data_IF_257651427895
#
_entry.id   IF_257651427895
#
_cell.length_a   1.000
_cell.length_b   1.000
_cell.length_c   1.000
_cell.angle_alpha   90.00
_cell.angle_beta   90.00
_cell.angle_gamma   90.00
#
_symmetry.space_group_name_H-M   'P 1'
#
loop_
_entity.id
_entity.type
_entity.pdbx_description
1 polymer ?
#
# COMPACT_ATOMS: atom_id res chain seq x y z
N UNK A 1 -6.92 3.46 0.99
CA UNK A 1 -6.46 4.26 0.30
C UNK A 1 -5.22 3.55 0.27
N UNK A 2 -5.22 3.12 -0.65
CA UNK A 2 -3.40 2.29 -0.90
C UNK A 2 -2.86 2.98 -1.87
N UNK A 3 -1.45 3.01 -1.04
CA UNK A 3 0.01 3.60 -1.56
C UNK A 3 0.35 2.78 -2.35
N UNK A 4 1.15 2.65 -3.72
CA UNK A 4 1.83 1.66 -4.34
C UNK A 4 3.05 2.31 -4.82
N UNK A 5 3.95 1.63 -4.96
CA UNK A 5 5.41 1.53 -5.22
C UNK A 5 5.83 0.21 -5.88
N UNK A 6 5.82 0.74 -7.40
CA UNK A 6 6.06 -0.23 -8.21
C UNK A 6 6.76 0.25 -9.34
N UNK A 7 8.14 -0.68 -10.17
CA UNK A 7 8.65 -0.48 -11.13
C UNK A 7 7.86 -1.30 -12.37
N UNK A 8 8.22 -0.26 -13.41
CA UNK A 8 7.18 -0.62 -14.43
C UNK A 8 7.27 -2.12 -15.11
N UNK A 9 6.14 -2.52 -15.86
CA UNK A 9 6.10 -3.56 -16.04
C UNK A 9 6.06 -5.34 -14.89
N UNK A 10 6.02 -4.87 -14.32
CA UNK A 10 5.77 -5.97 -12.91
C UNK A 10 4.50 -6.59 -13.03
N UNK A 11 4.61 -8.07 -13.30
CA UNK A 11 3.81 -8.47 -13.03
C UNK A 11 3.33 -9.68 -11.32
N UNK A 12 1.73 -9.33 -11.18
CA UNK A 12 1.51 -9.34 -9.92
C UNK A 12 1.11 -10.09 -9.87
N UNK A 13 0.98 -11.54 -9.02
CA UNK A 13 0.20 -13.08 -8.67
C UNK A 13 0.06 -12.95 -6.77
N UNK A 14 -1.47 -12.90 -7.11
CA UNK A 14 -1.43 -13.54 -5.38
C UNK A 14 -1.42 -12.05 -4.37
N UNK A 15 -2.35 -11.53 -3.45
CA UNK A 15 -2.62 -10.89 -2.01
C UNK A 15 -3.89 -10.97 -1.70
N UNK A 16 -3.60 -11.19 -0.63
CA UNK A 16 -4.71 -11.35 0.34
C UNK A 16 -4.82 -10.25 1.64
N UNK A 17 -6.09 -9.85 1.17
CA UNK A 17 -6.88 -9.12 2.12
C UNK A 17 -6.82 -9.36 3.54
N UNK A 18 -5.81 -8.57 4.38
CA UNK A 18 -5.91 -8.51 5.83
C UNK A 18 -6.05 -7.04 6.04
N UNK A 19 -6.21 -6.58 7.27
CA UNK A 19 -6.74 -5.02 7.40
C UNK A 19 -5.25 -4.66 8.55
N UNK A 20 -4.17 -5.22 8.33
CA UNK A 20 -3.24 -4.38 9.71
C UNK A 20 -1.60 -4.78 8.69
N UNK A 21 -1.76 -5.07 7.15
CA UNK A 21 -0.48 -5.91 6.83
C UNK A 21 -0.03 -4.78 5.65
N UNK A 22 1.13 -4.48 5.79
CA UNK A 22 1.89 -3.64 4.34
C UNK A 22 2.43 -5.11 4.09
N UNK A 23 1.98 -5.29 2.64
CA UNK A 23 2.48 -6.28 1.70
C UNK A 23 3.74 -6.02 1.00
N UNK A 24 4.99 -6.32 1.05
CA UNK A 24 6.15 -6.27 0.16
C UNK A 24 6.36 -7.62 -0.84
N UNK A 25 6.55 -7.68 -1.98
CA UNK A 25 6.56 -8.60 -3.17
C UNK A 25 7.64 -8.45 -3.55
N UNK A 26 8.63 -9.53 -3.20
CA UNK A 26 9.44 -9.79 -4.12
C UNK A 26 9.42 -11.78 -4.16
N UNK A 27 8.84 -12.00 -5.29
CA UNK A 27 8.82 -13.87 -5.52
C UNK A 27 7.97 -14.28 -4.27
N UNK A 28 7.39 -13.53 -3.20
CA UNK A 28 6.91 -13.98 -1.81
C UNK A 28 6.20 -13.10 -1.48
N UNK A 29 4.94 -13.36 -1.03
CA UNK A 29 3.91 -12.50 -0.12
C UNK A 29 4.81 -12.54 1.63
N UNK A 30 5.20 -11.22 1.82
CA UNK A 30 5.62 -10.84 3.50
C UNK A 30 4.75 -10.10 4.06
N UNK A 31 3.93 -10.61 4.77
CA UNK A 31 3.28 -9.83 5.95
C UNK A 31 4.39 -9.10 6.58
N UNK A 32 4.25 -7.78 6.63
CA UNK A 32 5.47 -7.08 8.09
C UNK A 32 4.16 -6.54 9.20
N UNK A 33 4.58 -6.20 9.95
CA UNK A 33 4.73 -5.23 11.15
C UNK A 33 3.18 -4.83 11.33
N UNK A 34 2.97 -4.51 12.97
CA UNK A 34 1.71 -3.86 13.51
C UNK A 34 1.80 -2.65 13.19
N UNK A 35 1.56 -1.63 12.62
CA UNK A 35 1.50 -0.34 11.90
C UNK A 35 1.68 0.88 13.23
N UNK A 36 1.07 0.70 13.89
CA UNK A 36 0.65 1.37 15.08
C UNK A 36 2.05 1.56 16.01
N UNK A 37 2.63 1.09 16.32
CA UNK A 37 4.16 0.63 16.86
C UNK A 37 5.95 1.28 15.99
N UNK A 38 5.41 2.86 16.23
CA UNK A 38 6.47 3.99 15.49
C UNK A 38 8.08 3.82 15.45
N UNK A 39 8.38 2.68 17.18
CA UNK A 39 9.63 2.55 17.10
C UNK A 39 9.83 1.40 16.79
N UNK A 40 9.22 0.00 16.00
CA UNK A 40 9.42 -0.69 15.32
C UNK A 40 9.81 -0.74 13.89
N UNK A 41 9.31 0.76 13.22
CA UNK A 41 10.18 1.97 12.12
C UNK A 41 11.53 1.09 12.01
N UNK A 42 12.34 1.65 13.34
CA UNK A 42 14.05 1.89 12.79
C UNK A 42 14.40 0.56 12.26
N UNK A 43 13.71 -0.59 12.93
CA UNK A 43 14.38 -1.90 12.19
C UNK A 43 13.89 -2.47 10.86
N UNK A 44 12.64 -1.11 10.05
CA UNK A 44 11.72 -1.61 9.26
C UNK A 44 12.48 -1.99 8.15
N UNK A 45 13.71 -0.85 7.41
CA UNK A 45 14.54 -1.10 6.27
C UNK A 45 15.49 -2.20 6.53
N UNK A 46 16.19 -3.07 7.60
CA UNK A 46 16.54 -3.96 7.77
C UNK A 46 16.18 -5.37 7.03
N UNK A 47 14.68 -5.38 7.91
CA UNK A 47 13.83 -6.69 7.74
C UNK A 47 13.35 -6.62 6.42
N UNK A 48 13.35 -5.55 5.73
CA UNK A 48 13.25 -5.34 4.11
C UNK A 48 14.21 -6.45 3.59
N UNK A 49 15.93 -5.06 3.70
CA UNK A 49 16.71 -5.74 3.38
C UNK A 49 16.69 -7.58 3.51
N UNK A 50 16.89 -7.94 4.47
CA UNK A 50 16.82 -9.55 5.20
C UNK A 50 15.73 -10.12 4.41
N UNK A 51 14.33 -9.79 4.46
CA UNK A 51 13.30 -10.33 3.14
C UNK A 51 13.98 -10.18 1.89
N UNK A 52 13.98 -9.26 1.34
CA UNK A 52 14.60 -9.25 -0.51
C UNK A 52 16.08 -9.57 -0.64
N UNK A 53 16.87 -9.81 0.60
CA UNK A 53 17.68 -10.46 0.44
C UNK A 53 18.84 -9.36 -0.54
N UNK A 54 19.50 -9.53 -1.97
CA UNK A 54 20.19 -8.84 -2.90
C UNK A 54 19.22 -8.70 -4.05
N UNK A 55 17.91 -9.22 -4.03
CA UNK A 55 16.87 -8.82 -5.20
C UNK A 55 16.59 -7.62 -4.98
N UNK A 56 16.15 -7.15 -4.06
CA UNK A 56 15.83 -5.57 -3.45
C UNK A 56 13.99 -5.79 -4.02
N UNK A 57 13.29 -4.43 -3.21
CA UNK A 57 12.24 -4.11 -3.07
C UNK A 57 11.58 -3.70 -4.82
N UNK A 58 10.80 -4.40 -5.55
CA UNK A 58 10.05 -4.24 -6.35
C UNK A 58 8.71 -3.45 -6.17
N UNK A 59 7.55 -4.03 -5.24
CA UNK A 59 6.54 -3.41 -5.17
C UNK A 59 6.23 -3.05 -3.50
N UNK A 60 5.84 -1.93 -2.78
CA UNK A 60 5.21 -1.30 -1.73
C UNK A 60 3.66 -1.19 -1.65
N UNK A 61 2.72 -2.06 -1.36
CA UNK A 61 1.49 -2.00 -1.12
C UNK A 61 1.31 -1.55 0.50
N UNK A 62 0.70 -0.08 0.79
CA UNK A 62 0.57 0.19 1.83
C UNK A 62 -1.06 0.35 2.18
N UNK A 63 -1.60 -1.03 2.30
CA UNK A 63 -2.76 -1.41 2.43
C UNK A 63 -3.29 -1.25 3.40
N UNK A 64 -2.75 -1.13 4.86
CA UNK A 64 -3.30 -0.97 6.31
C UNK A 64 -3.65 0.62 6.56
N UNK A 65 -5.15 -0.03 6.90
CA UNK A 65 -6.15 1.37 7.40
C UNK A 65 -7.08 1.60 8.49
N UNK A 66 -7.24 1.63 9.40
CA UNK A 66 -8.30 2.02 10.14
C UNK A 66 -9.61 3.27 9.90
N UNK A 67 -10.67 2.84 10.40
CA UNK A 67 -11.38 3.95 10.48
C UNK A 67 -12.43 3.76 11.66
N UNK A 68 -12.55 4.89 12.56
CA UNK A 68 -13.43 5.13 13.90
C UNK A 68 -14.59 5.11 13.33
N UNK A 69 -15.72 4.68 14.07
CA UNK A 69 -17.03 4.94 13.89
C UNK A 69 -17.59 6.59 13.75
N UNK A 70 -18.15 6.43 12.50
CA UNK A 70 -19.09 8.31 12.55
C UNK A 70 -19.44 8.49 13.62
N UNK A 71 -19.16 9.46 14.28
CA UNK A 71 -19.75 10.28 15.64
C UNK A 71 -19.33 11.81 14.84
N UNK A 72 -20.47 12.14 15.58
CA UNK A 72 -20.55 13.67 16.02
C UNK A 72 -18.97 14.59 16.24
N UNK A 73 -18.97 15.32 15.06
CA UNK A 73 -17.72 16.06 15.86
C UNK A 73 -17.08 16.25 17.17
N UNK A 74 -18.03 17.01 18.07
CA UNK A 74 -18.35 17.32 19.64
C UNK A 74 -17.74 15.37 20.29
N UNK A 75 -17.85 14.51 19.28
CA UNK A 75 -17.33 12.98 20.54
C UNK A 75 -17.31 12.51 19.88
N UNK A 76 -16.26 13.04 19.08
CA UNK A 76 -14.94 12.68 18.59
C UNK A 76 -13.97 12.86 19.48
N UNK A 77 -12.90 11.84 20.08
CA UNK A 77 -11.79 11.47 21.14
C UNK A 77 -10.51 11.47 20.64
N UNK A 78 -9.52 12.30 21.19
CA UNK A 78 -8.44 12.76 20.33
C UNK A 78 -7.77 11.40 20.33
N UNK A 79 -7.23 10.34 20.99
CA UNK A 79 -6.46 9.60 20.61
C UNK A 79 -7.41 8.60 19.06
N UNK A 80 -8.55 8.71 18.82
CA UNK A 80 -8.89 7.96 17.88
C UNK A 80 -9.05 9.06 16.39
N UNK A 81 -8.33 10.33 16.57
CA UNK A 81 -7.83 11.01 15.50
C UNK A 81 -6.50 10.67 15.30
N UNK A 82 -5.62 10.57 16.57
CA UNK A 82 -4.38 10.29 16.63
C UNK A 82 -4.12 8.37 15.60
N UNK A 83 -5.16 7.50 16.39
CA UNK A 83 -4.73 6.31 15.77
C UNK A 83 -5.18 6.36 14.25
N UNK A 84 -6.11 7.34 13.41
CA UNK A 84 -6.36 7.09 12.65
C UNK A 84 -5.32 7.89 11.79
N UNK A 85 -4.67 9.01 12.25
CA UNK A 85 -3.74 9.67 11.48
C UNK A 85 -2.22 9.04 11.54
N UNK A 86 -1.69 8.28 12.91
CA UNK A 86 -0.79 7.27 12.82
C UNK A 86 -1.12 5.87 11.54
N UNK A 87 -1.63 5.49 11.75
CA UNK A 87 -2.11 4.09 10.67
C UNK A 87 -2.36 4.82 9.09
N UNK A 88 -3.06 5.62 8.98
CA UNK A 88 -3.63 6.36 7.69
C UNK A 88 -2.65 7.34 7.01
N UNK A 89 -1.95 7.82 7.72
CA UNK A 89 -0.87 8.90 7.22
C UNK A 89 0.34 8.78 7.36
N UNK A 90 0.66 8.63 8.97
CA UNK A 90 2.03 8.81 9.32
C UNK A 90 2.84 7.44 8.84
N UNK A 91 2.25 6.20 9.03
CA UNK A 91 2.93 5.10 8.79
C UNK A 91 3.28 4.58 7.26
N UNK A 92 2.13 5.17 6.58
CA UNK A 92 2.51 4.83 4.92
C UNK A 92 3.97 6.24 4.26
N UNK A 93 3.96 7.11 5.32
CA UNK A 93 5.07 7.92 4.91
C UNK A 93 6.04 7.44 5.30
N UNK A 94 6.81 6.84 6.64
CA UNK A 94 7.61 6.47 7.43
C UNK A 94 8.28 4.94 6.23
N UNK A 95 7.20 4.13 6.12
CA UNK A 95 7.11 3.09 5.45
C UNK A 95 7.75 3.34 4.10
N UNK A 96 6.76 3.75 3.28
CA UNK A 96 7.28 4.63 1.79
C UNK A 96 9.59 5.04 1.91
N UNK A 97 9.36 5.57 2.96
CA UNK A 97 10.67 6.55 3.20
C UNK A 97 12.22 5.47 3.20
N UNK A 98 11.72 4.70 4.07
CA UNK A 98 12.86 3.51 4.68
C UNK A 98 12.54 2.78 3.28
N UNK A 99 11.36 1.79 2.70
CA UNK A 99 11.48 0.92 1.44
C UNK A 99 12.29 1.74 0.22
N UNK A 100 12.41 3.20 -0.06
CA UNK A 100 12.68 3.59 -1.35
C UNK A 100 14.64 3.45 -0.74
N UNK A 101 14.79 3.26 0.49
CA UNK A 101 16.60 2.94 0.29
C UNK A 101 16.47 1.17 -0.21
N UNK A 102 15.94 0.67 0.01
CA UNK A 102 15.77 -0.86 -0.73
C UNK A 102 15.56 -0.88 -1.73
N UNK A 103 14.28 -0.60 -2.07
CA UNK A 103 13.99 0.28 -3.87
C UNK A 103 14.64 0.41 -4.63
N UNK A 104 15.54 1.41 -4.34
CA UNK A 104 17.24 2.16 -4.73
C UNK A 104 18.21 0.46 -5.08
N UNK A 105 17.83 -0.36 -3.91
CA UNK A 105 18.78 -1.20 -4.03
C UNK A 105 18.87 -1.96 -5.43
N UNK A 106 17.12 -2.33 -5.15
CA UNK A 106 16.79 -3.26 -6.70
C UNK A 106 17.23 -2.99 -8.14
N UNK A 107 17.02 -1.36 -8.08
CA UNK A 107 17.18 -0.45 -9.54
C UNK A 107 18.61 -0.47 -9.54
N UNK A 108 19.42 -0.55 -8.32
CA UNK A 108 21.17 -0.93 -8.96
C UNK A 108 21.37 -1.62 -9.86
N UNK A 109 20.19 -2.84 -9.11
CA UNK A 109 20.80 -4.12 -9.72
C UNK A 109 20.08 -4.23 -11.37
N UNK A 110 19.09 -3.43 -11.37
CA UNK A 110 18.10 -3.37 -12.95
C UNK A 110 18.72 -2.12 -14.06
N UNK A 111 19.67 -1.21 -13.26
CA UNK A 111 20.85 -0.28 -14.15
C UNK A 111 20.04 1.50 -14.34
N UNK A 112 20.87 1.72 -14.17
CA UNK A 112 20.75 3.47 -14.42
C UNK A 112 19.36 4.20 -14.99
N UNK A 113 18.86 5.13 -14.43
CA UNK A 113 17.91 6.07 -14.49
C UNK A 113 16.17 5.78 -14.35
N UNK A 114 16.31 5.70 -12.70
CA UNK A 114 14.91 6.17 -11.92
C UNK A 114 13.65 6.17 -12.34
N UNK A 115 13.33 5.07 -12.93
CA UNK A 115 11.50 4.19 -13.08
C UNK A 115 10.74 4.00 -11.92
N UNK A 116 10.80 4.68 -10.97
CA UNK A 116 10.00 4.44 -9.89
C UNK A 116 8.06 4.99 -10.27
N UNK A 117 7.28 4.37 -10.46
CA UNK A 117 5.63 4.23 -10.49
C UNK A 117 5.63 4.61 -9.21
N UNK A 118 4.74 5.76 -8.60
CA UNK A 118 4.20 6.09 -7.50
C UNK A 118 2.43 6.39 -7.84
N UNK A 119 1.83 5.62 -7.77
CA UNK A 119 0.08 5.70 -7.73
C UNK A 119 -0.58 5.71 -6.43
N UNK A 120 -1.51 6.52 -6.16
CA UNK A 120 -2.52 6.14 -5.20
C UNK A 120 -3.54 5.27 -5.46
N UNK A 121 -4.33 4.39 -5.08
CA UNK A 121 -5.58 3.24 -5.57
C UNK A 121 -6.40 3.62 -4.24
N UNK A 122 -8.04 3.21 -5.44
CA UNK A 122 -9.28 3.43 -4.33
C UNK A 122 -9.81 2.15 -4.73
N UNK A 123 -9.49 1.19 -3.54
CA UNK A 123 -9.99 -0.43 -3.72
C UNK A 123 -11.86 -0.40 -4.24
N UNK A 124 -12.55 0.34 -4.21
CA UNK A 124 -14.11 0.62 -4.14
C UNK A 124 -14.53 0.08 -3.02
N UNK A 125 -15.61 0.43 -2.79
CA UNK A 125 -16.67 0.40 -1.47
C UNK A 125 -16.63 -1.08 -1.34
N UNK A 126 -16.06 -1.87 -0.77
CA UNK A 126 -15.91 -2.80 -0.60
C UNK A 126 -16.37 -3.78 0.44
N UNK A 127 -16.87 -4.86 0.36
CA UNK A 127 -17.66 -5.71 1.43
C UNK A 127 -16.80 -6.21 2.62
N UNK A 128 -16.29 -5.51 3.22
CA UNK A 128 -15.00 -5.90 4.94
C UNK A 128 -15.81 -5.10 6.03
N UNK A 129 -15.21 -5.42 7.32
CA UNK A 129 -15.58 -5.15 8.17
C UNK A 129 -15.37 -3.44 8.23
N UNK A 130 -14.81 -2.79 7.08
CA UNK A 130 -14.70 -1.24 7.16
C UNK A 130 -15.85 -1.11 6.12
N UNK A 131 -15.99 -1.82 5.18
CA UNK A 131 -16.87 -1.01 4.11
C UNK A 131 -18.74 -1.57 4.80
N UNK A 132 -18.16 -2.32 4.98
CA UNK A 132 -19.71 -3.30 5.67
C UNK A 132 -20.67 -3.45 4.62
N UNK A 133 -21.69 -4.67 5.07
CA UNK A 133 -22.37 -5.73 4.68
C UNK A 133 -22.86 -5.24 2.98
N UNK A 134 -23.36 -3.50 3.00
CA UNK A 134 -23.81 -3.34 2.03
C UNK A 134 -23.42 -2.58 1.16
N UNK A 135 -21.76 -2.53 1.05
CA UNK A 135 -20.77 -2.32 -0.06
C UNK A 135 -20.89 -3.19 -1.40
N UNK A 136 -21.33 -2.72 -2.50
CA UNK A 136 -21.37 -2.83 -3.74
C UNK A 136 -20.50 -4.04 -4.29
N UNK A 137 -19.52 -4.28 -3.41
CA UNK A 137 -18.17 -5.00 -4.54
C UNK A 137 -17.86 -6.04 -3.54
N UNK A 138 -17.61 -7.48 -3.77
CA UNK A 138 -16.75 -8.44 -3.03
C UNK A 138 -15.30 -8.01 -2.83
N UNK A 139 -14.88 -8.56 -1.93
CA UNK A 139 -12.90 -8.41 -1.51
C UNK A 139 -13.02 -9.06 -2.71
N UNK A 140 -12.79 -10.40 -3.57
CA UNK A 140 -12.05 -10.87 -4.85
C UNK A 140 -12.21 -10.21 -5.97
N UNK A 141 -13.22 -9.55 -6.51
CA UNK A 141 -13.46 -8.59 -7.69
C UNK A 141 -12.72 -7.23 -7.55
N UNK A 142 -12.45 -6.85 -6.06
CA UNK A 142 -11.80 -5.31 -5.63
C UNK A 142 -10.22 -6.23 -5.84
N UNK A 143 -9.59 -7.10 -5.44
CA UNK A 143 -8.32 -7.77 -5.22
C UNK A 143 -7.85 -7.75 -6.78
N UNK A 144 -9.18 -8.34 -7.75
CA UNK A 144 -8.89 -8.74 -9.22
C UNK A 144 -8.84 -7.46 -9.61
N UNK A 145 -9.57 -6.65 -9.54
CA UNK A 145 -9.25 -5.49 -10.44
C UNK A 145 -8.06 -4.42 -9.86
N UNK A 146 -7.59 -3.81 -8.43
CA UNK A 146 -6.30 -3.51 -8.36
C UNK A 146 -5.22 -4.52 -9.21
N UNK A 147 -5.16 -5.65 -9.00
CA UNK A 147 -4.02 -6.66 -9.81
C UNK A 147 -3.83 -6.53 -11.28
N UNK A 148 -5.43 -6.56 -12.28
CA UNK A 148 -5.50 -6.16 -13.50
C UNK A 148 -4.93 -4.47 -13.64
N UNK A 149 -5.18 -3.91 -13.02
CA UNK A 149 -4.66 -2.13 -13.01
C UNK A 149 -3.66 -2.22 -12.95
N UNK A 150 -2.76 -2.74 -11.26
CA UNK A 150 -1.31 -2.62 -11.26
C UNK A 150 -0.41 -3.20 -12.77
N UNK A 151 -0.92 -4.24 -13.05
CA UNK A 151 0.00 -5.15 -14.30
C UNK A 151 -0.58 -3.92 -15.52
N UNK A 152 -1.04 -3.17 -15.51
CA UNK A 152 -0.85 -2.71 -16.57
C UNK A 152 -0.13 -0.72 -16.79
N UNK A 153 -0.14 -0.48 -15.59
CA UNK A 153 0.90 0.80 -15.23
C UNK A 153 1.85 1.10 -15.72
N UNK A 154 2.44 2.22 -16.31
CA UNK A 154 3.47 2.82 -16.80
C UNK A 154 3.73 4.35 -16.63
N UNK A 155 4.60 4.55 -17.06
CA UNK A 155 5.34 5.73 -16.60
C UNK A 155 4.39 7.08 -16.92
N UNK A 156 3.36 7.39 -17.53
CA UNK A 156 2.11 8.19 -17.72
C UNK A 156 1.33 8.52 -16.37
N UNK A 157 1.31 7.17 -15.74
CA UNK A 157 0.36 6.46 -14.74
C UNK A 157 1.46 7.06 -12.95
N UNK A 158 1.90 7.57 -13.30
CA UNK A 158 2.75 7.66 -12.08
C UNK A 158 1.91 9.59 -11.72
N UNK A 159 1.86 9.43 -10.27
CA UNK A 159 0.91 10.74 -10.01
C UNK A 159 -0.51 10.86 -10.24
N UNK A 160 -0.87 9.78 -10.49
CA UNK A 160 -2.65 9.23 -10.49
C UNK A 160 -3.05 9.13 -9.56
N UNK A 161 -4.03 9.45 -9.35
CA UNK A 161 -4.95 8.56 -8.30
C UNK A 161 -6.35 7.83 -8.98
N UNK A 162 -6.21 6.24 -8.88
CA UNK A 162 -6.68 5.69 -9.78
C UNK A 162 -7.98 4.91 -8.81
N UNK A 163 -8.92 4.51 -9.37
CA UNK A 163 -9.92 3.42 -8.72
C UNK A 163 -9.98 1.92 -9.28
N UNK A 164 -9.98 0.83 -8.74
CA UNK A 164 -9.37 -0.41 -8.59
C UNK A 164 -10.15 -0.91 -10.24
N UNK A 165 -10.41 -0.41 -10.93
CA UNK A 165 -11.02 -0.65 -12.63
C UNK A 165 -9.71 0.13 -13.35
N UNK A 166 -9.11 0.64 -12.73
CA UNK A 166 -8.13 1.52 -13.58
C UNK A 166 -8.52 2.88 -13.97
N UNK A 167 -9.72 3.21 -13.87
CA UNK A 167 -10.21 4.31 -14.13
C UNK A 167 -9.66 5.63 -13.20
N UNK A 168 -9.26 7.16 -14.22
CA UNK A 168 -8.55 7.69 -13.36
C UNK A 168 -9.64 8.56 -11.96
N UNK A 169 -9.33 8.60 -10.74
CA UNK A 169 -10.27 9.89 -9.51
C UNK A 169 -9.59 11.37 -10.04
N UNK A 170 -10.30 11.85 -9.82
CA UNK A 170 -9.81 13.34 -9.66
C UNK A 170 -9.50 13.44 -8.00
N UNK A 171 -8.49 13.95 -7.36
CA UNK A 171 -7.62 14.67 -6.23
C UNK A 171 -8.46 15.34 -5.38
#
# INVERSE_FOLDING_TARGET
MVLLLCPYGYNISNLGCHQQTILLLHNNISKLTNVKKLDTYGDFASKIKQLVGNGGLNLLINNAGVTTKFTKLSLVKEEQLMDNFTVNTVAPIILTKAALNAATKSMSLDLKNNQILVACMHPGWVRTDMGGKNAPLDVDSSINGIFNTINKLGEGDSGKFLQYDGSELPW
#
